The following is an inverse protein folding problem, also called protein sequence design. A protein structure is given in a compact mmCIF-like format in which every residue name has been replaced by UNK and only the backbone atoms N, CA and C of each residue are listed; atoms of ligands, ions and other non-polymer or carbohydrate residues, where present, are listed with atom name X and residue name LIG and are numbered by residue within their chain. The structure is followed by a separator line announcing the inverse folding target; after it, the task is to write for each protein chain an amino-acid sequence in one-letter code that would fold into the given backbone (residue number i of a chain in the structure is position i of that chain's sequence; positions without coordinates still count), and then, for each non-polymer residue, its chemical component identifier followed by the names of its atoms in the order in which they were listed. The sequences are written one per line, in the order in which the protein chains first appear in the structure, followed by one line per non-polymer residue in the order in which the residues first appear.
data_IF_310750788157
#
_entry.id   IF_310750788157
#
_cell.length_a   1.000
_cell.length_b   1.000
_cell.length_c   1.000
_cell.angle_alpha   90.00
_cell.angle_beta   90.00
_cell.angle_gamma   90.00
#
_symmetry.space_group_name_H-M   'P 1'
#
loop_
_entity.id
_entity.type
_entity.pdbx_description
1 polymer ?
#
# COMPACT_ATOMS: atom_id res chain seq x y z
N UNK A 1 -20.01 -1.93 1.18
CA UNK A 1 -19.14 -1.97 0.66
C UNK A 1 -19.07 -0.28 0.56
N UNK A 2 -17.57 0.16 1.22
CA UNK A 2 -17.25 1.40 1.05
C UNK A 2 -17.45 1.99 -0.43
N UNK A 3 -17.85 3.31 -0.30
CA UNK A 3 -18.57 3.61 -1.89
C UNK A 3 -17.17 4.04 -2.53
N UNK A 4 -15.89 4.57 -1.89
CA UNK A 4 -14.64 4.51 -3.24
C UNK A 4 -14.48 3.07 -3.66
N UNK A 5 -14.98 2.02 -3.39
CA UNK A 5 -14.49 0.88 -3.22
C UNK A 5 -15.33 0.13 -4.77
N UNK A 6 -16.60 1.08 -4.58
CA UNK A 6 -17.68 0.87 -5.75
C UNK A 6 -17.37 1.81 -6.97
N UNK A 7 -17.13 2.75 -6.72
CA UNK A 7 -16.39 3.98 -7.55
C UNK A 7 -15.02 3.56 -8.35
N UNK A 8 -14.46 2.84 -8.13
CA UNK A 8 -12.91 2.14 -8.46
C UNK A 8 -13.27 1.08 -9.02
N UNK A 9 -14.22 0.26 -8.44
CA UNK A 9 -14.85 -0.57 -9.93
C UNK A 9 -15.36 0.21 -11.13
N UNK A 10 -16.37 1.03 -10.92
CA UNK A 10 -16.53 1.56 -12.26
C UNK A 10 -16.11 2.41 -12.93
N UNK A 11 -14.93 2.89 -12.62
CA UNK A 11 -13.77 3.47 -13.36
C UNK A 11 -13.18 2.27 -14.23
N UNK A 12 -12.49 1.35 -13.22
CA UNK A 12 -11.89 0.23 -14.40
C UNK A 12 -12.65 -0.67 -15.50
N UNK A 13 -13.91 -0.71 -15.49
CA UNK A 13 -15.05 -1.02 -16.27
C UNK A 13 -14.74 -0.14 -17.88
N UNK A 14 -14.92 0.86 -16.99
CA UNK A 14 -14.97 1.84 -18.51
C UNK A 14 -13.45 2.25 -19.08
N UNK A 15 -12.24 1.75 -18.29
CA UNK A 15 -10.97 2.09 -19.00
C UNK A 15 -10.61 0.80 -19.76
N UNK A 16 -11.13 -0.38 -19.65
CA UNK A 16 -10.74 -1.55 -20.62
C UNK A 16 -9.98 -2.68 -20.36
N UNK A 17 -9.54 -2.17 -19.13
CA UNK A 17 -8.56 -2.75 -18.05
C UNK A 17 -9.39 -4.22 -17.65
N UNK A 18 -10.01 -5.49 -18.56
CA UNK A 18 -10.25 -6.42 -17.91
C UNK A 18 -9.91 -6.80 -16.74
N UNK A 19 -10.09 -6.53 -15.60
CA UNK A 19 -9.93 -7.57 -14.51
C UNK A 19 -11.55 -8.57 -14.43
N UNK A 20 -10.77 -9.63 -15.61
CA UNK A 20 -11.18 -11.03 -14.56
C UNK A 20 -10.97 -11.04 -12.97
N UNK A 21 -11.77 -10.59 -12.08
CA UNK A 21 -11.95 -10.38 -11.14
C UNK A 21 -12.13 -11.73 -10.83
N UNK A 22 -10.83 -12.71 -10.86
CA UNK A 22 -10.91 -14.10 -10.99
C UNK A 22 -10.68 -14.68 -9.15
N UNK A 23 -11.65 -13.59 -8.52
CA UNK A 23 -11.16 -14.10 -6.97
C UNK A 23 -12.05 -12.87 -6.28
N UNK A 24 -13.19 -13.61 -5.42
CA UNK A 24 -14.27 -12.46 -4.28
C UNK A 24 -12.96 -11.36 -4.08
N UNK A 25 -13.97 -10.55 -4.07
CA UNK A 25 -13.28 -9.15 -3.32
C UNK A 25 -13.56 -9.64 -1.46
N UNK A 26 -12.39 -9.88 -0.93
CA UNK A 26 -12.55 -10.43 0.91
C UNK A 26 -12.38 -9.29 1.65
N UNK A 27 -13.87 -8.34 1.71
CA UNK A 27 -14.01 -7.38 2.62
C UNK A 27 -13.93 -7.66 3.98
N UNK A 28 -14.05 -8.76 4.40
CA UNK A 28 -13.80 -9.27 5.74
C UNK A 28 -12.33 -9.22 6.34
N UNK A 29 -11.88 -8.95 5.28
CA UNK A 29 -9.85 -8.97 5.37
C UNK A 29 -9.96 -7.23 5.88
N UNK A 30 -10.51 -6.18 5.45
CA UNK A 30 -10.37 -5.21 6.05
C UNK A 30 -10.28 -4.73 6.81
N UNK A 31 -11.30 -5.20 7.92
CA UNK A 31 -11.12 -4.81 9.43
C UNK A 31 -9.90 -5.72 10.01
N UNK A 32 -9.53 -6.41 9.88
CA UNK A 32 -8.40 -6.97 10.26
C UNK A 32 -7.20 -6.78 9.62
N UNK A 33 -7.26 -6.11 8.39
CA UNK A 33 -5.57 -4.78 8.30
C UNK A 33 -6.06 -3.82 9.31
N UNK A 34 -7.29 -3.05 9.48
CA UNK A 34 -7.10 -2.04 10.45
C UNK A 34 -6.58 -2.24 12.01
N UNK A 35 -7.18 -3.38 12.48
CA UNK A 35 -7.26 -3.80 13.82
C UNK A 35 -5.06 -4.19 13.85
N UNK A 36 -4.49 -4.49 13.20
CA UNK A 36 -3.35 -4.55 13.14
C UNK A 36 -2.11 -2.84 12.89
N UNK A 37 -2.87 -1.93 12.76
CA UNK A 37 -2.33 -0.87 12.89
C UNK A 37 -2.04 -0.08 14.15
N UNK A 38 -0.87 0.30 14.22
CA UNK A 38 -0.64 1.19 15.46
C UNK A 38 -1.34 2.51 15.13
N UNK A 39 -2.03 3.04 16.23
CA UNK A 39 -2.45 4.75 15.82
C UNK A 39 -1.34 5.63 16.19
N UNK A 40 -0.12 5.06 16.97
CA UNK A 40 0.55 5.87 17.28
C UNK A 40 1.76 6.55 16.49
N UNK A 41 2.22 7.71 16.70
CA UNK A 41 3.02 8.35 15.52
C UNK A 41 2.72 9.76 15.27
N UNK A 42 3.06 9.63 13.92
CA UNK A 42 2.68 11.16 13.05
C UNK A 42 2.10 10.60 12.18
N UNK A 43 0.85 11.59 11.49
CA UNK A 43 0.08 11.71 10.39
C UNK A 43 0.75 10.29 9.25
N UNK A 44 1.80 10.31 9.08
CA UNK A 44 2.70 9.50 7.91
C UNK A 44 2.62 8.36 8.41
N UNK A 45 2.95 7.91 10.13
CA UNK A 45 3.76 6.71 10.57
C UNK A 45 2.09 5.63 10.37
N UNK A 46 0.88 6.45 10.51
CA UNK A 46 -0.27 5.74 10.36
C UNK A 46 -0.74 5.60 9.16
N UNK A 47 -0.34 6.40 8.30
CA UNK A 47 -0.79 6.26 6.75
C UNK A 47 0.14 5.01 6.33
N UNK A 48 0.95 4.88 6.31
CA UNK A 48 2.00 3.87 5.75
C UNK A 48 1.97 2.79 6.47
N UNK A 49 1.43 2.68 8.04
CA UNK A 49 1.15 1.35 8.25
C UNK A 49 -0.24 0.80 7.96
N UNK A 50 -0.90 1.82 7.78
CA UNK A 50 -2.76 1.84 6.92
C UNK A 50 -2.37 1.03 5.78
N UNK A 51 -1.16 1.48 5.39
CA UNK A 51 -1.42 0.84 3.43
C UNK A 51 -0.44 0.04 3.57
N UNK A 52 0.61 -0.57 4.31
CA UNK A 52 1.62 -1.83 4.63
C UNK A 52 0.10 -2.69 4.84
N UNK A 53 -0.20 -2.80 5.71
CA UNK A 53 -1.19 -3.84 6.19
C UNK A 53 -2.33 -4.04 5.49
N UNK A 54 -2.91 -3.23 4.72
CA UNK A 54 -4.24 -3.66 3.64
C UNK A 54 -3.19 -4.36 2.48
N UNK A 55 -2.06 -3.85 1.96
CA UNK A 55 -1.40 -4.48 0.75
C UNK A 55 -1.19 -6.19 1.44
N UNK A 56 -0.07 -6.13 2.60
CA UNK A 56 0.45 -7.30 3.07
C UNK A 56 -0.66 -8.80 3.57
N UNK A 57 -2.41 -8.20 3.85
CA UNK A 57 -2.94 -8.99 4.04
C UNK A 57 -3.64 -9.60 2.66
N UNK A 58 -3.83 -9.07 1.48
CA UNK A 58 -4.00 -9.30 0.24
C UNK A 58 -5.62 -9.00 0.14
N UNK A 59 -6.38 -8.10 0.66
CA UNK A 59 -7.64 -8.17 1.31
C UNK A 59 -8.60 -7.53 -0.09
N UNK A 60 -7.70 -7.38 -1.08
CA UNK A 60 -8.38 -7.53 -2.47
C UNK A 60 -7.86 -8.72 -3.25
N UNK A 61 -8.87 -9.12 -3.95
CA UNK A 61 -8.12 -10.34 -5.41
C UNK A 61 -7.12 -9.41 -6.08
N UNK A 62 -7.18 -8.13 -6.40
CA UNK A 62 -6.24 -7.78 -7.61
C UNK A 62 -6.54 -6.17 -7.13
N UNK A 63 -5.17 -4.83 -7.41
CA UNK A 63 -4.89 -3.77 -7.07
C UNK A 63 -4.39 -3.65 -5.48
N UNK A 64 -4.09 -4.02 -4.80
CA UNK A 64 -4.26 -4.14 -3.12
C UNK A 64 -2.91 -3.08 -3.30
N UNK A 65 -1.84 -2.87 -4.11
CA UNK A 65 -1.17 -1.44 -4.05
C UNK A 65 -2.28 -0.15 -4.31
N UNK A 66 -3.07 0.06 -5.07
CA UNK A 66 -3.49 1.34 -5.28
C UNK A 66 -4.21 1.13 -4.51
N UNK A 67 -5.28 0.08 -3.72
CA UNK A 67 -5.83 0.54 -2.80
C UNK A 67 -5.12 1.18 -1.75
N UNK A 68 -4.45 0.35 -1.23
CA UNK A 68 -3.36 0.64 -0.34
C UNK A 68 -2.97 2.31 -0.12
N UNK A 69 -2.02 2.88 -1.35
CA UNK A 69 -1.86 4.10 -2.13
C UNK A 69 -3.42 5.03 -1.43
N UNK A 70 -4.20 4.60 -2.18
CA UNK A 70 -5.36 5.47 -1.75
C UNK A 70 -5.91 5.23 -0.22
N UNK A 71 -6.12 4.64 0.14
CA UNK A 71 -6.15 4.51 1.95
C UNK A 71 -5.36 5.49 2.64
N UNK A 72 -3.93 5.40 2.27
CA UNK A 72 -3.14 6.25 2.45
C UNK A 72 -3.33 7.89 2.62
N UNK A 73 -3.79 7.93 1.27
CA UNK A 73 -4.16 9.39 0.65
C UNK A 73 -5.44 9.63 1.87
N UNK A 74 -6.48 9.23 1.35
CA UNK A 74 -7.98 9.25 1.98
C UNK A 74 -7.48 9.44 4.01
N UNK A 75 -6.12 8.88 4.92
CA UNK A 75 -6.21 8.75 5.97
C UNK A 75 -5.40 10.65 5.80
N UNK A 76 -4.55 10.54 5.16
CA UNK A 76 -3.93 12.04 4.99
C UNK A 76 -4.84 13.30 4.72
N UNK A 77 -6.17 12.88 4.00
CA UNK A 77 -6.74 14.22 3.75
C UNK A 77 -7.60 13.88 5.08
N UNK A 78 -7.90 13.10 5.96
CA UNK A 78 -8.86 12.97 7.28
C UNK A 78 -8.12 13.85 8.25
N UNK A 79 -6.79 13.91 7.76
CA UNK A 79 -6.23 14.48 8.96
C UNK A 79 -5.48 15.64 8.77
N UNK A 80 -6.32 16.50 7.45
CA UNK A 80 -6.36 17.80 7.57
C UNK A 80 -5.41 17.99 5.88
N UNK A 81 -4.99 17.69 5.68
CA UNK A 81 -3.92 17.53 4.08
C UNK A 81 -5.48 18.30 2.87
N UNK A 82 -4.59 19.28 2.57
CA UNK A 82 -5.42 19.86 1.48
C UNK A 82 -5.06 20.11 0.32
N UNK A 83 -4.48 18.78 -0.63
CA UNK A 83 -3.55 18.43 -1.44
C UNK A 83 -4.57 17.65 -2.70
N UNK A 84 -4.12 18.53 -4.10
CA UNK A 84 -5.10 18.01 -5.03
C UNK A 84 -4.44 16.52 -5.36
N UNK A 85 -5.17 14.94 -4.61
CA UNK A 85 -4.65 14.06 -4.92
C UNK A 85 -4.31 13.98 -6.35
N UNK A 86 -2.83 13.70 -6.79
CA UNK A 86 -2.80 12.63 -8.10
C UNK A 86 -3.73 12.16 -8.07
N UNK A 87 -4.82 11.73 -9.11
CA UNK A 87 -5.78 10.72 -9.50
C UNK A 87 -4.59 9.69 -9.96
N UNK A 88 -5.12 8.59 -9.17
CA UNK A 88 -3.90 7.85 -9.49
C UNK A 88 -4.02 6.97 -11.24
N UNK A 89 -4.82 7.91 -12.57
CA UNK A 89 -4.58 7.55 -13.25
C UNK A 89 -4.56 8.56 -14.02
N UNK A 90 -3.33 9.67 -13.60
CA UNK A 90 -3.03 11.09 -14.41
C UNK A 90 -2.57 10.20 -15.46
N UNK A 91 -2.16 10.76 -16.73
CA UNK A 91 -1.71 10.19 -18.33
C UNK A 91 -0.10 10.71 -17.51
N UNK A 92 0.17 11.71 -16.39
CA UNK A 92 1.37 12.46 -15.74
C UNK A 92 2.83 11.90 -15.35
N UNK A 93 3.27 11.52 -16.73
CA UNK A 93 4.80 10.49 -16.50
C UNK A 93 5.03 10.50 -15.31
N UNK A 94 5.23 11.94 -14.63
CA UNK A 94 6.41 12.53 -13.40
C UNK A 94 4.89 11.49 -12.44
N UNK A 95 4.38 11.39 -11.85
CA UNK A 95 3.32 9.94 -10.84
C UNK A 95 4.08 9.10 -11.29
N UNK A 96 3.54 8.52 -12.34
CA UNK A 96 4.12 7.13 -12.19
C UNK A 96 5.50 6.81 -12.89
N UNK A 97 6.47 7.78 -12.86
CA UNK A 97 7.97 7.51 -12.71
C UNK A 97 8.58 7.67 -11.57
N UNK A 98 7.70 8.33 -10.47
CA UNK A 98 7.94 8.26 -8.65
C UNK A 98 7.51 6.88 -8.45
N UNK A 99 5.60 6.89 -8.67
CA UNK A 99 5.36 5.51 -7.68
C UNK A 99 5.83 4.18 -7.96
N UNK A 100 6.34 4.04 -9.21
CA UNK A 100 6.95 2.45 -10.05
C UNK A 100 7.70 2.35 -9.32
N UNK A 101 8.72 2.83 -8.90
CA UNK A 101 9.88 2.49 -8.03
C UNK A 101 9.58 1.82 -6.59
N UNK A 102 8.90 2.65 -6.31
CA UNK A 102 8.17 2.43 -4.57
C UNK A 102 7.15 1.17 -4.58
N UNK A 103 6.27 0.79 -5.95
CA UNK A 103 5.29 -0.17 -6.16
C UNK A 103 6.62 -1.19 -6.41
N UNK A 104 7.50 -1.34 -7.42
CA UNK A 104 8.91 -2.39 -7.49
C UNK A 104 9.05 -2.84 -6.40
N UNK A 105 10.02 -2.18 -5.06
CA UNK A 105 10.34 -2.39 -4.10
C UNK A 105 9.65 -3.52 -3.16
N UNK A 106 7.91 -2.33 -3.13
CA UNK A 106 7.19 -3.49 -2.22
C UNK A 106 7.09 -4.52 -2.82
N UNK A 107 6.82 -4.96 -4.23
CA UNK A 107 6.49 -6.44 -4.44
C UNK A 107 7.90 -6.94 -4.28
N UNK A 108 8.82 -6.50 -3.88
CA UNK A 108 10.31 -7.60 -4.20
C UNK A 108 10.28 -7.65 -2.44
N UNK A 109 10.43 -7.21 -1.74
CA UNK A 109 10.21 -7.02 0.06
C UNK A 109 8.62 -8.20 0.12
N UNK A 110 7.80 -8.28 -0.46
CA UNK A 110 6.51 -9.27 -0.51
C UNK A 110 7.18 -10.35 -0.74
N UNK A 111 7.59 -10.28 -2.04
CA UNK A 111 8.06 -11.58 -2.98
C UNK A 111 9.46 -12.45 -2.21
N UNK A 112 10.30 -11.76 -1.75
CA UNK A 112 11.31 -12.30 -0.81
C UNK A 112 10.79 -12.67 0.63
N UNK A 113 9.90 -12.28 1.44
CA UNK A 113 9.27 -12.55 2.70
C UNK A 113 8.60 -13.82 1.65
N UNK A 114 8.12 -14.35 0.91
CA UNK A 114 7.71 -15.30 0.62
C UNK A 114 8.46 -16.50 0.96
N UNK A 115 9.87 -16.01 -0.09
CA UNK A 115 10.45 -17.33 -0.85
C UNK A 115 11.73 -17.20 -0.24
N UNK A 116 12.27 -16.53 0.80
CA UNK A 116 13.48 -15.92 1.07
C UNK A 116 14.86 -17.40 0.93
N UNK A 117 14.26 -18.64 1.32
CA UNK A 117 14.69 -19.79 1.73
C UNK A 117 15.17 -20.54 0.29
N UNK A 118 14.00 -20.52 -0.43
CA UNK A 118 14.42 -20.70 -1.97
C UNK A 118 15.33 -19.78 -2.59
N UNK A 119 14.84 -18.55 -2.18
CA UNK A 119 15.85 -17.44 -2.84
C UNK A 119 17.15 -17.93 -2.32
N UNK A 120 17.58 -18.31 -1.39
CA UNK A 120 19.10 -18.49 -0.51
C UNK A 120 19.34 -19.84 -0.81
N UNK A 121 18.61 -20.53 -1.65
CA UNK A 121 19.11 -22.13 -2.34
C UNK A 121 19.48 -21.50 -4.13
N UNK A 122 18.54 -20.72 -4.47
CA UNK A 122 18.91 -20.15 -6.24
C UNK A 122 20.50 -19.67 -5.88
N UNK A 123 20.84 -18.24 -4.76
CA UNK A 123 21.80 -18.03 -4.59
C UNK A 123 23.24 -18.89 -4.23
N UNK A 124 22.96 -20.02 -3.89
CA UNK A 124 23.63 -21.00 -3.05
C UNK A 124 24.37 -21.69 -4.74
N UNK A 125 23.51 -21.48 -5.34
CA UNK A 125 23.50 -22.52 -6.85
C UNK A 125 23.88 -21.12 -8.10
N UNK A 126 24.21 -20.41 -7.67
CA UNK A 126 24.89 -19.03 -8.72
C UNK A 126 23.83 -18.21 -9.45
N UNK A 127 22.52 -18.69 -8.56
CA UNK A 127 21.68 -17.20 -9.30
C UNK A 127 21.98 -15.58 -8.49
N UNK A 128 21.85 -14.57 -9.15
CA UNK A 128 22.16 -13.45 -8.61
C UNK A 128 20.81 -12.59 -8.87
N UNK A 129 19.73 -13.03 -9.69
CA UNK A 129 19.16 -12.38 -9.76
C UNK A 129 17.76 -13.28 -10.27
N UNK A 130 16.71 -12.78 -9.76
CA UNK A 130 15.26 -13.70 -9.75
C UNK A 130 14.30 -12.61 -10.44
N UNK A 131 13.97 -12.94 -11.76
CA UNK A 131 13.02 -12.32 -12.51
C UNK A 131 11.27 -12.75 -12.17
N UNK A 132 10.15 -11.64 -11.76
CA UNK A 132 9.38 -12.06 -11.61
C UNK A 132 8.54 -11.16 -12.66
N UNK A 133 7.17 -11.64 -12.90
CA UNK A 133 6.05 -11.09 -13.99
C UNK A 133 6.26 -9.11 -13.98
N UNK A 134 6.20 -9.33 -14.86
CA UNK A 134 6.29 -7.67 -15.35
C UNK A 134 7.89 -6.77 -15.29
N UNK A 135 9.01 -8.01 -15.26
CA UNK A 135 10.13 -7.34 -15.37
C UNK A 135 10.81 -7.19 -13.90
N UNK A 136 10.10 -7.53 -12.85
CA UNK A 136 10.49 -6.96 -11.41
C UNK A 136 12.05 -7.72 -11.26
N UNK A 137 13.01 -7.54 -11.34
CA UNK A 137 14.21 -8.06 -10.91
C UNK A 137 14.50 -8.20 -9.89
N UNK A 138 15.05 -8.96 -8.63
CA UNK A 138 15.18 -9.31 -7.35
C UNK A 138 16.51 -9.72 -7.82
N UNK A 139 17.71 -8.71 -7.28
CA UNK A 139 18.98 -8.76 -6.60
C UNK A 139 18.79 -9.63 -5.53
N UNK A 140 19.74 -11.22 -5.24
CA UNK A 140 19.61 -11.73 -4.18
C UNK A 140 20.90 -11.13 -3.38
N UNK A 141 21.63 -10.30 -3.76
CA UNK A 141 22.62 -9.54 -2.52
C UNK A 141 22.37 -8.83 -1.96
N UNK A 142 21.03 -8.15 -2.01
CA UNK A 142 20.37 -6.84 -1.08
C UNK A 142 19.43 -7.45 -0.33
N UNK A 143 19.12 -8.53 0.04
CA UNK A 143 18.15 -9.19 0.67
C UNK A 143 19.40 -10.25 2.01
N UNK A 144 18.72 -10.38 3.20
CA UNK A 144 19.18 -11.56 3.72
C UNK A 144 17.88 -13.06 3.20
N UNK A 145 18.61 -13.91 3.55
CA UNK A 145 18.15 -15.14 2.90
C UNK A 145 17.99 -16.32 3.98
N UNK A 146 18.71 -16.29 4.80
CA UNK A 146 19.46 -17.34 5.60
C UNK A 146 18.47 -17.31 7.20
N UNK A 147 17.19 -16.20 7.36
CA UNK A 147 16.36 -16.17 8.32
C UNK A 147 15.27 -17.23 8.33
N UNK A 148 14.76 -17.92 9.62
CA UNK A 148 14.09 -19.17 9.01
C UNK A 148 12.60 -18.38 8.83
N UNK A 149 11.78 -19.04 8.00
CA UNK A 149 10.76 -18.39 7.73
C UNK A 149 9.88 -17.62 8.54
N UNK A 150 9.98 -18.01 9.84
CA UNK A 150 9.07 -17.05 10.77
C UNK A 150 9.61 -15.77 10.68
N UNK A 151 10.76 -15.46 10.86
CA UNK A 151 11.42 -14.49 11.36
C UNK A 151 11.55 -13.73 9.95
N UNK A 152 11.39 -14.36 8.92
CA UNK A 152 11.90 -13.88 7.50
C UNK A 152 10.18 -13.17 7.50
N UNK A 153 8.95 -13.60 8.18
CA UNK A 153 7.62 -13.12 7.62
C UNK A 153 7.71 -11.53 8.73
N UNK A 154 8.50 -11.45 9.80
CA UNK A 154 8.15 -10.69 10.59
C UNK A 154 9.18 -9.52 10.22
N UNK A 155 10.57 -10.00 9.74
CA UNK A 155 11.05 -8.86 9.97
C UNK A 155 11.40 -8.01 7.78
N UNK A 156 10.92 -9.10 6.87
CA UNK A 156 10.19 -8.57 5.48
C UNK A 156 8.60 -7.60 5.35
N UNK A 157 8.02 -7.81 6.91
CA UNK A 157 6.76 -7.29 7.08
C UNK A 157 7.30 -5.49 7.89
N UNK A 158 8.20 -5.75 8.42
CA UNK A 158 8.58 -4.27 9.19
C UNK A 158 9.29 -3.54 7.72
N UNK A 159 10.02 -4.51 7.33
CA UNK A 159 10.86 -3.36 5.97
C UNK A 159 9.65 -2.91 5.44
N UNK A 160 8.58 -3.32 5.16
CA UNK A 160 7.53 -2.82 3.91
C UNK A 160 6.74 -2.27 4.81
N UNK A 161 6.31 -2.12 5.95
CA UNK A 161 6.09 -1.23 6.50
C UNK A 161 6.35 0.34 6.67
N UNK A 162 8.03 0.02 6.73
CA UNK A 162 9.26 1.20 6.83
C UNK A 162 8.79 2.05 5.65
N UNK A 163 9.13 1.39 4.52
CA UNK A 163 8.77 1.20 3.31
C UNK A 163 7.69 2.17 2.93
N UNK A 164 6.33 1.99 3.18
CA UNK A 164 5.33 2.48 3.17
C UNK A 164 5.05 3.83 3.64
N UNK A 165 5.64 3.98 4.58
CA UNK A 165 5.97 5.13 5.69
C UNK A 165 6.66 5.94 4.80
N UNK A 166 7.50 5.71 4.23
CA UNK A 166 8.66 6.58 3.91
C UNK A 166 7.76 7.30 2.29
N UNK A 167 7.12 6.06 1.80
CA UNK A 167 6.26 6.59 1.17
C UNK A 167 4.82 7.58 0.87
N UNK A 168 4.27 7.57 2.09
CA UNK A 168 3.60 8.17 2.89
C UNK A 168 3.92 10.04 3.31
N UNK A 169 5.16 9.77 4.08
CA UNK A 169 5.92 11.31 3.76
C UNK A 169 6.31 11.61 2.98
N UNK A 170 6.64 10.91 2.22
CA UNK A 170 7.01 11.72 0.25
C UNK A 170 5.54 12.14 -0.40
N UNK A 171 4.37 11.49 -0.11
CA UNK A 171 3.37 11.55 -1.00
C UNK A 171 2.83 13.35 -0.10
N UNK A 172 2.87 13.32 0.98
CA UNK A 172 2.50 14.37 2.15
C UNK A 172 3.48 15.77 1.85
N UNK A 173 4.58 15.42 1.66
CA UNK A 173 5.94 16.07 1.31
C UNK A 173 5.34 17.22 -0.31
N UNK A 174 5.02 16.03 -1.57
CA UNK A 174 5.19 16.26 -2.75
C UNK A 174 3.57 17.24 -2.89
N UNK A 175 2.82 16.72 -1.53
CA UNK A 175 1.11 17.34 -1.88
C UNK A 175 1.59 18.83 -0.78
N UNK A 176 2.91 19.39 -0.59
CA UNK A 176 2.57 20.38 0.39
C UNK A 176 2.75 20.62 1.90
N UNK A 177 2.07 19.31 2.76
CA UNK A 177 1.38 19.15 3.69
C UNK A 177 2.59 18.61 4.58
N UNK A 178 3.95 19.01 4.28
CA UNK A 178 5.11 18.38 5.30
C UNK A 178 5.24 18.55 6.53
N UNK A 179 4.09 19.13 7.09
CA UNK A 179 3.72 19.19 8.83
C UNK A 179 3.16 18.36 8.81
N UNK A 180 2.88 17.16 8.25
CA UNK A 180 1.84 15.64 8.46
C UNK A 180 3.27 14.41 8.79
N UNK A 181 4.28 14.85 8.92
CA UNK A 181 4.96 13.95 8.26
C UNK A 181 5.67 14.03 10.26
N UNK A 182 5.10 15.29 10.96
CA UNK A 182 5.80 15.57 12.75
C UNK A 182 4.24 15.72 13.35
N UNK A 183 3.08 15.73 12.80
CA UNK A 183 2.08 15.74 13.75
C UNK A 183 1.23 15.00 13.77
N UNK A 184 0.98 14.65 15.12
CA UNK A 184 0.04 13.76 15.60
C UNK A 184 -0.94 13.01 14.75
N UNK A 185 -1.00 11.49 14.80
CA UNK A 185 -2.04 10.69 14.10
C UNK A 185 -3.65 11.09 14.54
N UNK A 186 -4.10 11.35 13.37
CA UNK A 186 -5.33 11.23 13.73
C UNK A 186 -6.17 9.67 14.42
N UNK A 187 -6.61 9.99 15.62
CA UNK A 187 -6.98 8.50 15.71
C UNK A 187 -8.01 7.24 15.29
N UNK A 188 -8.21 6.43 15.31
CA UNK A 188 -8.63 5.62 14.68
C UNK A 188 -10.23 6.23 14.67
N UNK A 189 -10.78 6.18 15.68
CA UNK A 189 -12.31 7.18 15.69
C UNK A 189 -12.56 7.88 15.29
N UNK A 190 -11.15 8.83 15.00
CA UNK A 190 -11.37 10.12 14.20
C UNK A 190 -11.58 9.58 12.77
N UNK A 191 -11.05 8.96 12.40
CA UNK A 191 -10.76 8.53 10.54
C UNK A 191 -12.02 7.53 10.49
N UNK A 192 -12.18 6.88 11.12
CA UNK A 192 -13.88 6.17 10.76
C UNK A 192 -14.94 7.20 10.91
N UNK A 193 -15.17 8.40 11.63
CA UNK A 193 -16.33 9.36 11.71
C UNK A 193 -15.81 10.28 10.35
N UNK A 194 -14.36 10.18 9.57
CA UNK A 194 -14.54 10.61 8.73
C UNK A 194 -14.72 9.72 7.59
N UNK A 195 -14.73 8.94 7.28
CA UNK A 195 -15.00 7.72 6.48
C UNK A 195 -16.82 8.17 6.32
N UNK A 196 -17.16 8.02 7.62
CA UNK A 196 -18.75 7.68 7.87
C UNK A 196 -19.12 9.29 6.89
N UNK A 197 -18.73 10.31 7.18
CA UNK A 197 -19.27 11.97 6.90
C UNK A 197 -19.45 11.80 5.27
N UNK A 198 -17.72 11.12 4.63
CA UNK A 198 -17.43 11.52 3.19
C UNK A 198 -18.92 10.18 2.67
N UNK A 199 -19.35 8.95 3.30
CA UNK A 199 -20.27 8.14 2.86
C UNK A 199 -21.70 8.64 3.09
N UNK A 200 -21.72 9.50 3.97
CA UNK A 200 -23.49 10.15 4.01
C UNK A 200 -23.25 11.54 2.98
N UNK A 201 -22.43 12.45 2.48
CA UNK A 201 -22.87 13.54 1.63
C UNK A 201 -22.62 12.75 0.33
N UNK A 202 -22.53 11.66 -0.13
CA UNK A 202 -22.59 10.81 -1.34
C UNK A 202 -23.44 10.10 -1.84
N UNK A 203 -25.15 10.24 -0.75
CA UNK A 203 -26.07 10.04 -1.19
C UNK A 203 -27.17 11.01 -2.11
N UNK A 204 -27.53 10.34 -3.23
CA UNK A 204 -28.42 11.37 -3.67
C UNK A 204 -29.58 12.37 -3.64
N UNK A 205 -30.06 12.95 -3.05
CA UNK A 205 -31.39 13.27 -2.98
C UNK A 205 -32.28 13.54 -4.37
#
# INVERSE_FOLDING_TARGET
MLQFFAEMQQEEQKNGSELAIYKDLEIERVPEAVDHVSWDGSATDVAGSLMSNLILRHSLPNANHRTGITMAQTYLEAAGADFETPKTHTEEYEWREWVDPYIVESKRLLTVRRHNLYFLTLKRNGCEIVRRKHDIEIPLEDYDLDMHYYEAWEEYAELHEAHCIEFAEELATRGGESNLVQEPALSEAGFIDFLRSENSSSEPK
#
